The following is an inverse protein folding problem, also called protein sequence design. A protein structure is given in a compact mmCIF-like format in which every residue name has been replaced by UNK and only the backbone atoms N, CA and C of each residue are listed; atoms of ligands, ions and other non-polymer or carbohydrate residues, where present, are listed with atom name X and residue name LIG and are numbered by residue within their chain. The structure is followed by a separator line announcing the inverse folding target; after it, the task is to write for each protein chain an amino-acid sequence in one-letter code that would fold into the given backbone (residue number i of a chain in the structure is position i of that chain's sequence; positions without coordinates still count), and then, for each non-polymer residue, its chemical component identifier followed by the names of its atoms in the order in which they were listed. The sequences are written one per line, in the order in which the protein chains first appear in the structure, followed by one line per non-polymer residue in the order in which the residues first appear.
data_IF_289054705811
#
_entry.id   IF_289054705811
#
_cell.length_a   1.000
_cell.length_b   1.000
_cell.length_c   1.000
_cell.angle_alpha   90.00
_cell.angle_beta   90.00
_cell.angle_gamma   90.00
#
_symmetry.space_group_name_H-M   'P 1'
#
loop_
_entity.id
_entity.type
_entity.pdbx_description
1 polymer ?
#
# COMPACT_ATOMS: atom_id res chain seq x y z
N UNK A 1 -3.92 4.44 54.77
CA UNK A 1 -5.44 3.51 54.57
C UNK A 1 -4.62 2.29 53.58
N UNK A 2 -4.41 1.60 53.83
CA UNK A 2 -4.24 0.15 52.91
C UNK A 2 -4.52 -0.17 51.73
N UNK A 3 -3.68 -1.15 50.81
CA UNK A 3 -4.03 -1.43 49.68
C UNK A 3 -3.84 -2.62 49.60
N UNK A 4 -5.03 -3.64 49.11
CA UNK A 4 -5.00 -5.11 49.11
C UNK A 4 -4.42 -5.42 47.85
N UNK A 5 -3.65 -7.17 48.55
CA UNK A 5 -2.40 -7.60 47.19
C UNK A 5 -3.66 -8.48 46.20
N UNK A 6 -2.75 -8.41 44.98
CA UNK A 6 -3.09 -9.12 44.22
C UNK A 6 -3.18 -10.87 44.18
N UNK A 7 -3.92 -11.54 44.04
CA UNK A 7 -3.95 -12.75 44.13
C UNK A 7 -3.51 -13.50 42.73
N UNK A 8 -2.55 -14.52 42.91
CA UNK A 8 -2.57 -15.35 41.87
C UNK A 8 -3.15 -16.83 41.68
N UNK A 9 -3.72 -16.45 40.50
CA UNK A 9 -4.13 -17.81 39.82
C UNK A 9 -3.28 -18.68 38.78
N UNK A 10 -2.72 -19.26 39.34
CA UNK A 10 -2.25 -20.85 38.05
C UNK A 10 -3.19 -21.78 38.13
N UNK A 11 -3.50 -21.85 37.01
CA UNK A 11 -3.95 -23.49 36.57
C UNK A 11 -2.77 -24.13 36.06
N UNK A 12 -3.40 -25.51 35.97
CA UNK A 12 -2.05 -26.16 35.03
C UNK A 12 -2.73 -27.04 34.34
N UNK A 13 -1.63 -26.63 33.28
CA UNK A 13 -2.27 -27.25 31.38
C UNK A 13 -1.30 -29.03 31.79
N UNK A 14 -2.15 -29.80 31.86
CA UNK A 14 -2.00 -30.93 31.85
C UNK A 14 -1.51 -31.32 30.73
N UNK A 15 -0.14 -32.18 30.48
CA UNK A 15 0.64 -32.82 29.01
C UNK A 15 -0.72 -33.44 28.58
N UNK A 16 -0.50 -33.83 27.10
CA UNK A 16 -0.37 -34.46 26.40
C UNK A 16 0.31 -35.01 25.97
N UNK A 17 1.22 -36.61 26.21
CA UNK A 17 1.99 -37.21 25.39
C UNK A 17 1.52 -37.83 24.10
N UNK A 18 2.14 -37.81 22.99
CA UNK A 18 2.01 -39.02 21.76
C UNK A 18 2.19 -40.53 22.32
N UNK A 19 1.38 -41.73 21.78
CA UNK A 19 1.62 -43.27 21.90
C UNK A 19 2.61 -43.35 20.73
N UNK A 20 3.71 -43.94 20.87
CA UNK A 20 3.92 -44.73 19.85
C UNK A 20 4.05 -45.58 20.18
N UNK A 21 3.48 -46.29 19.20
CA UNK A 21 3.76 -47.95 19.42
C UNK A 21 4.27 -48.83 17.87
N UNK A 22 5.36 -49.49 18.17
CA UNK A 22 6.52 -50.13 17.55
C UNK A 22 5.29 -51.25 16.83
N UNK A 23 5.39 -51.59 15.58
CA UNK A 23 4.81 -52.62 14.66
C UNK A 23 5.74 -53.61 14.80
N UNK A 24 5.82 -54.69 15.33
CA UNK A 24 6.78 -55.44 14.92
C UNK A 24 6.79 -56.31 13.68
N UNK A 25 7.87 -56.70 12.84
CA UNK A 25 8.20 -57.34 11.99
C UNK A 25 8.31 -58.91 11.71
N UNK A 26 7.57 -59.72 11.95
CA UNK A 26 7.96 -61.31 11.64
C UNK A 26 8.79 -61.44 10.39
N UNK A 27 9.75 -62.33 10.57
CA UNK A 27 10.71 -62.81 9.22
C UNK A 27 10.31 -64.27 9.36
N UNK A 28 9.96 -64.48 8.23
CA UNK A 28 9.95 -66.30 7.86
C UNK A 28 11.08 -66.70 7.04
N UNK A 29 11.85 -66.86 7.31
CA UNK A 29 12.47 -67.69 6.35
C UNK A 29 12.29 -69.42 5.40
N UNK A 30 12.28 -69.41 4.31
CA UNK A 30 12.46 -70.70 4.12
C UNK A 30 13.26 -70.11 2.89
N UNK A 31 14.15 -71.61 2.89
CA UNK A 31 15.40 -71.56 2.16
C UNK A 31 14.92 -72.56 0.84
N UNK A 32 15.34 -72.45 -0.47
CA UNK A 32 15.54 -73.38 -0.98
C UNK A 32 16.46 -73.56 -1.94
N UNK A 33 17.86 -74.39 -2.14
CA UNK A 33 19.31 -74.17 -2.80
C UNK A 33 18.83 -75.13 -4.32
N UNK A 34 19.18 -74.67 -5.67
CA UNK A 34 20.01 -75.35 -6.05
C UNK A 34 20.12 -74.66 -7.68
N UNK A 35 21.11 -75.44 -8.12
CA UNK A 35 21.79 -75.18 -9.75
C UNK A 35 22.17 -74.04 -10.15
N UNK A 36 23.14 -73.88 -10.94
CA UNK A 36 24.25 -72.47 -11.98
C UNK A 36 24.36 -73.49 -12.85
N UNK A 37 23.94 -73.11 -14.11
CA UNK A 37 25.41 -72.90 -14.69
C UNK A 37 25.80 -71.90 -15.16
N UNK A 38 27.06 -71.24 -15.24
CA UNK A 38 27.23 -70.08 -15.86
C UNK A 38 27.45 -70.07 -17.26
N UNK A 39 26.83 -68.58 -16.94
CA UNK A 39 26.84 -67.65 -19.30
C UNK A 39 27.38 -66.65 -18.99
N UNK A 40 28.31 -66.21 -19.87
CA UNK A 40 28.74 -65.23 -20.71
C UNK A 40 28.75 -64.15 -19.88
N UNK A 41 29.61 -63.10 -19.38
CA UNK A 41 29.34 -61.92 -19.53
C UNK A 41 29.56 -61.36 -20.59
N UNK A 42 28.66 -60.46 -21.43
CA UNK A 42 29.17 -59.55 -22.29
C UNK A 42 28.91 -58.14 -21.04
N UNK A 43 29.75 -56.97 -21.67
CA UNK A 43 29.27 -55.88 -20.73
C UNK A 43 28.01 -55.24 -21.24
N UNK A 44 27.01 -54.88 -20.00
CA UNK A 44 26.10 -54.05 -21.22
C UNK A 44 26.71 -52.71 -21.02
N UNK A 45 26.31 -52.29 -22.40
CA UNK A 45 26.09 -51.46 -22.98
C UNK A 45 25.51 -50.21 -21.79
N UNK A 46 25.98 -49.12 -21.49
CA UNK A 46 25.51 -48.10 -20.68
C UNK A 46 24.17 -47.57 -21.63
N UNK A 47 23.08 -47.40 -20.99
CA UNK A 47 22.03 -46.65 -21.69
C UNK A 47 22.06 -45.23 -22.65
N UNK A 48 21.96 -45.63 -23.74
CA UNK A 48 22.47 -44.10 -24.27
C UNK A 48 21.46 -43.53 -24.21
N UNK A 49 21.65 -42.43 -23.89
CA UNK A 49 20.56 -40.78 -23.94
C UNK A 49 19.48 -41.49 -25.25
N UNK A 50 18.68 -41.55 -25.00
CA UNK A 50 17.15 -40.93 -25.88
C UNK A 50 17.31 -40.06 -26.63
N UNK A 51 17.74 -40.43 -27.50
CA UNK A 51 17.38 -39.84 -29.15
C UNK A 51 16.15 -39.30 -29.24
N UNK A 52 15.45 -38.50 -28.42
CA UNK A 52 14.11 -37.64 -28.50
C UNK A 52 14.68 -36.42 -29.73
N UNK A 53 14.04 -36.40 -30.76
CA UNK A 53 13.87 -35.31 -31.84
C UNK A 53 13.64 -34.24 -30.70
N UNK A 54 14.91 -32.95 -31.97
CA UNK A 54 15.22 -31.81 -30.85
C UNK A 54 13.52 -31.18 -31.12
N UNK A 55 13.17 -30.41 -29.53
CA UNK A 55 12.00 -29.84 -29.84
C UNK A 55 12.22 -28.61 -30.46
N UNK A 56 11.12 -27.95 -31.15
CA UNK A 56 11.16 -26.23 -31.56
C UNK A 56 10.30 -25.79 -30.42
N UNK A 57 11.41 -24.37 -30.00
CA UNK A 57 11.07 -23.82 -29.27
C UNK A 57 11.32 -22.03 -29.85
N UNK A 58 10.79 -21.33 -28.75
CA UNK A 58 10.80 -19.62 -29.22
C UNK A 58 11.59 -19.00 -28.17
N UNK A 59 12.46 -18.72 -28.22
CA UNK A 59 13.35 -17.80 -27.30
C UNK A 59 13.16 -16.67 -27.07
N UNK A 60 13.96 -16.00 -25.95
CA UNK A 60 13.63 -14.40 -25.80
C UNK A 60 14.79 -14.19 -24.89
N UNK A 61 15.32 -12.85 -24.86
CA UNK A 61 16.54 -12.45 -24.18
C UNK A 61 15.72 -11.53 -22.88
N UNK A 62 16.39 -11.22 -21.84
CA UNK A 62 16.50 -10.63 -20.83
C UNK A 62 16.25 -8.72 -21.63
N UNK A 63 15.22 -7.64 -21.19
CA UNK A 63 15.24 -6.88 -21.73
C UNK A 63 15.60 -6.20 -19.96
N UNK A 64 15.94 -4.69 -20.53
CA UNK A 64 15.95 -3.62 -19.54
C UNK A 64 14.99 -2.12 -19.81
N UNK A 65 15.14 -1.04 -19.48
CA UNK A 65 14.35 0.00 -20.13
C UNK A 65 12.80 -0.32 -19.51
N UNK A 66 12.01 -1.35 -19.62
CA UNK A 66 10.97 -1.33 -18.82
C UNK A 66 10.81 -0.98 -17.22
N UNK A 67 10.02 -0.21 -17.22
CA UNK A 67 9.59 -0.15 -15.14
C UNK A 67 8.45 -1.03 -14.58
N UNK A 68 8.64 -2.43 -13.86
CA UNK A 68 8.06 -2.54 -13.92
C UNK A 68 7.79 -2.39 -11.71
N UNK A 69 6.41 -2.25 -11.30
CA UNK A 69 5.79 -1.51 -10.40
C UNK A 69 5.06 -2.87 -9.51
N UNK A 70 5.18 -2.47 -8.50
CA UNK A 70 3.92 -3.00 -7.43
C UNK A 70 3.50 -1.97 -7.11
N UNK A 71 2.22 -2.17 -7.31
CA UNK A 71 0.99 -0.82 -6.76
C UNK A 71 0.08 -1.55 -5.64
N UNK A 72 -0.28 -0.64 -4.94
CA UNK A 72 -1.63 -1.11 -4.11
C UNK A 72 -2.84 0.24 -4.17
N UNK A 73 -3.99 0.09 -4.79
CA UNK A 73 -5.08 1.05 -5.16
C UNK A 73 -5.77 0.88 -4.45
N UNK A 74 -6.40 1.79 -3.79
CA UNK A 74 -7.47 1.85 -2.92
C UNK A 74 -8.67 3.21 -3.61
N UNK A 75 -9.53 3.16 -3.10
CA UNK A 75 -10.34 4.36 -2.91
C UNK A 75 -10.35 5.36 -1.98
N UNK A 76 -10.18 7.02 -2.51
CA UNK A 76 -9.59 7.75 -1.57
C UNK A 76 -10.51 8.61 -1.29
N UNK A 77 -10.54 9.86 -0.13
CA UNK A 77 -11.20 10.93 -0.29
C UNK A 77 -10.36 12.49 -0.03
N UNK A 78 -10.90 13.67 -0.12
CA UNK A 78 -9.94 14.65 0.28
C UNK A 78 -11.11 15.42 1.62
N UNK A 79 -10.07 15.80 2.23
CA UNK A 79 -10.51 16.11 3.52
C UNK A 79 -10.01 17.62 3.51
N UNK A 80 -11.06 18.70 4.31
CA UNK A 80 -9.98 19.56 4.74
C UNK A 80 -8.85 19.57 5.79
N UNK A 81 -7.76 20.36 5.80
CA UNK A 81 -6.80 20.20 6.78
C UNK A 81 -6.98 20.07 8.54
N UNK A 82 -8.02 21.09 8.90
CA UNK A 82 -8.61 21.19 9.50
C UNK A 82 -10.23 21.39 9.51
N UNK A 83 -10.86 20.97 10.13
CA UNK A 83 -12.44 21.45 10.67
C UNK A 83 -13.06 21.16 11.77
N UNK A 84 -13.37 22.59 12.09
CA UNK A 84 -14.05 22.82 13.77
C UNK A 84 -16.01 22.86 13.58
N UNK A 85 -16.25 22.36 14.17
CA UNK A 85 -17.83 22.62 13.97
C UNK A 85 -17.73 23.56 15.31
N UNK A 86 -18.51 24.59 15.53
CA UNK A 86 -18.37 25.63 16.40
C UNK A 86 -19.98 25.64 16.62
N UNK A 87 -20.46 25.54 18.39
CA UNK A 87 -21.44 25.25 18.75
C UNK A 87 -21.90 26.36 19.47
N UNK A 88 -23.31 26.77 20.14
CA UNK A 88 -23.43 27.65 21.68
C UNK A 88 -23.06 26.94 22.53
N UNK A 89 -22.64 27.22 23.42
CA UNK A 89 -22.27 26.75 24.73
C UNK A 89 -23.36 27.26 25.76
N UNK A 90 -23.67 28.44 25.59
CA UNK A 90 -24.96 28.63 26.62
C UNK A 90 -26.50 28.76 25.82
N UNK A 91 -27.61 28.51 25.86
CA UNK A 91 -28.40 29.09 25.21
C UNK A 91 -28.68 30.20 24.87
N UNK A 92 -29.48 30.97 24.44
CA UNK A 92 -29.71 32.37 23.97
C UNK A 92 -30.16 32.93 22.36
N UNK A 93 -30.51 34.21 22.45
CA UNK A 93 -30.36 34.98 21.24
C UNK A 93 -28.94 35.19 20.90
N UNK A 94 -29.31 34.52 19.09
CA UNK A 94 -28.07 34.77 18.28
C UNK A 94 -27.55 36.69 18.07
N UNK A 95 -27.50 37.29 18.30
CA UNK A 95 -26.96 38.51 18.74
C UNK A 95 -26.35 39.20 17.29
N UNK A 96 -25.11 38.53 16.97
CA UNK A 96 -23.78 38.90 16.15
C UNK A 96 -24.00 37.79 15.43
N UNK A 97 -24.07 37.54 14.21
CA UNK A 97 -23.28 36.78 13.21
C UNK A 97 -22.90 37.48 11.76
N UNK A 98 -22.30 37.59 11.51
CA UNK A 98 -21.64 38.87 9.98
C UNK A 98 -21.32 37.53 9.09
N UNK A 99 -20.59 36.75 9.41
CA UNK A 99 -19.77 35.83 8.29
C UNK A 99 -20.46 35.05 7.87
N UNK A 100 -20.63 34.72 6.19
CA UNK A 100 -21.79 34.08 5.59
C UNK A 100 -20.63 32.53 4.91
N UNK A 101 -21.39 32.21 4.17
CA UNK A 101 -20.50 30.60 3.62
C UNK A 101 -19.84 31.26 2.33
N UNK A 102 -18.41 30.50 2.38
CA UNK A 102 -17.06 30.84 1.55
C UNK A 102 -16.34 32.01 2.07
N UNK A 103 -16.66 32.87 2.84
CA UNK A 103 -16.14 33.89 3.39
C UNK A 103 -14.67 33.18 4.49
N UNK A 104 -13.83 34.37 4.43
CA UNK A 104 -12.36 33.95 4.87
C UNK A 104 -12.68 34.50 6.55
N UNK A 105 -12.20 33.49 7.29
CA UNK A 105 -11.67 33.87 8.78
C UNK A 105 -10.41 34.27 9.20
N UNK A 106 -9.89 34.95 10.09
CA UNK A 106 -8.69 34.63 10.64
C UNK A 106 -8.40 34.43 12.24
N UNK A 107 -8.07 33.60 12.71
CA UNK A 107 -7.59 33.05 14.00
C UNK A 107 -7.54 34.03 15.32
N UNK A 108 -8.92 33.41 15.81
CA UNK A 108 -9.52 34.43 17.11
C UNK A 108 -10.36 35.57 16.56
N UNK A 109 -10.77 35.64 15.38
CA UNK A 109 -11.90 36.65 14.52
C UNK A 109 -13.21 36.30 15.66
N UNK A 110 -14.08 37.21 15.55
CA UNK A 110 -15.41 36.91 16.28
C UNK A 110 -16.41 36.28 15.58
N UNK A 111 -16.80 35.04 15.35
CA UNK A 111 -17.70 34.78 14.25
C UNK A 111 -19.46 34.99 15.02
N UNK A 112 -19.46 34.59 16.19
CA UNK A 112 -21.09 34.68 16.69
C UNK A 112 -21.22 35.65 17.72
N UNK A 113 -22.30 35.92 18.34
CA UNK A 113 -21.90 36.14 20.01
C UNK A 113 -23.59 35.72 20.32
N UNK A 114 -23.15 34.85 21.35
CA UNK A 114 -25.32 34.57 21.86
C UNK A 114 -25.91 35.27 23.12
N UNK A 115 -26.12 35.87 23.38
CA UNK A 115 -26.80 36.39 24.44
C UNK A 115 -27.67 35.70 25.17
N UNK A 116 -27.96 35.34 26.73
CA UNK A 116 -28.36 34.55 27.25
C UNK A 116 -30.17 35.07 27.14
N UNK A 117 -31.34 34.36 27.00
CA UNK A 117 -32.58 34.88 27.07
C UNK A 117 -33.08 34.45 27.85
N UNK A 118 -34.82 34.09 27.59
CA UNK A 118 -35.86 33.36 28.75
C UNK A 118 -35.21 33.49 29.75
N UNK A 119 -35.15 34.54 30.54
CA UNK A 119 -34.79 34.90 31.90
C UNK A 119 -33.13 34.23 32.61
N UNK A 120 -32.35 33.63 31.81
CA UNK A 120 -31.22 33.70 32.29
C UNK A 120 -30.27 34.59 32.05
N UNK A 121 -29.56 34.13 33.07
CA UNK A 121 -28.93 35.26 33.69
C UNK A 121 -27.03 35.08 33.52
N UNK A 122 -26.28 35.40 32.76
CA UNK A 122 -24.64 35.32 32.41
C UNK A 122 -24.29 36.47 31.50
N UNK A 123 -22.63 35.90 31.10
CA UNK A 123 -22.01 36.79 29.97
C UNK A 123 -22.60 36.57 28.93
N UNK A 124 -22.49 37.11 27.40
CA UNK A 124 -22.49 36.87 26.06
C UNK A 124 -21.82 35.91 26.07
N UNK A 125 -21.92 34.83 25.33
CA UNK A 125 -20.93 33.61 25.03
C UNK A 125 -20.66 33.69 23.61
N UNK A 126 -19.20 34.40 23.52
CA UNK A 126 -18.38 34.60 22.06
C UNK A 126 -17.94 33.62 21.18
N UNK A 127 -18.26 33.07 20.24
CA UNK A 127 -17.49 32.15 19.17
C UNK A 127 -16.42 32.81 18.35
N UNK A 128 -15.66 31.95 18.63
CA UNK A 128 -13.86 32.93 17.96
C UNK A 128 -13.13 31.79 17.07
N UNK A 129 -12.77 32.10 15.76
CA UNK A 129 -12.29 31.19 14.80
C UNK A 129 -11.07 30.56 15.72
N UNK A 130 -10.75 29.39 15.69
CA UNK A 130 -9.67 28.43 16.33
C UNK A 130 -8.59 28.78 15.31
N UNK A 131 -8.91 28.69 14.24
CA UNK A 131 -7.73 28.80 12.94
C UNK A 131 -8.27 29.89 11.50
N UNK A 132 -7.24 29.49 11.31
CA UNK A 132 -7.32 30.52 9.81
C UNK A 132 -8.14 29.65 8.87
N UNK A 133 -9.08 30.33 8.04
CA UNK A 133 -9.63 29.33 7.50
C UNK A 133 -11.11 29.63 6.30
N UNK A 134 -11.98 29.09 5.89
CA UNK A 134 -13.26 29.53 5.42
C UNK A 134 -14.40 29.37 6.02
N UNK A 135 -15.71 29.76 5.94
CA UNK A 135 -16.90 29.23 6.51
C UNK A 135 -17.34 28.60 5.35
N UNK A 136 -17.61 27.02 6.02
CA UNK A 136 -17.97 25.74 5.29
C UNK A 136 -19.70 25.53 5.39
N UNK A 137 -20.13 26.09 6.47
CA UNK A 137 -22.04 26.45 6.62
C UNK A 137 -22.16 26.86 8.02
N UNK A 138 -23.41 27.54 7.54
CA UNK A 138 -23.80 28.70 9.00
C UNK A 138 -25.26 28.05 9.03
N UNK A 139 -25.95 27.47 10.19
CA UNK A 139 -27.08 27.44 10.51
C UNK A 139 -28.38 28.15 11.42
N UNK A 140 -27.73 29.23 11.77
CA UNK A 140 -28.40 30.47 12.22
C UNK A 140 -28.43 32.25 11.81
N UNK A 141 -29.24 32.51 11.93
CA UNK A 141 -29.21 34.16 11.36
C UNK A 141 -29.46 35.39 13.03
N UNK A 142 -28.62 36.30 12.97
CA UNK A 142 -29.31 37.11 13.90
C UNK A 142 -30.48 37.61 14.24
N UNK A 143 -30.57 37.02 15.65
CA UNK A 143 -32.14 37.19 16.04
C UNK A 143 -33.01 35.99 16.06
N UNK A 144 -32.24 34.55 15.93
CA UNK A 144 -31.95 33.32 16.07
C UNK A 144 -32.21 32.80 17.71
N UNK A 145 -32.76 31.84 18.43
CA UNK A 145 -32.87 31.42 19.53
C UNK A 145 -32.16 30.14 19.60
N UNK A 146 -30.89 29.82 19.60
CA UNK A 146 -30.35 28.40 19.68
C UNK A 146 -30.25 28.18 21.57
N UNK A 147 -30.54 27.24 21.33
CA UNK A 147 -29.83 25.64 22.61
C UNK A 147 -28.30 25.55 22.84
N UNK A 148 -27.90 25.67 24.02
CA UNK A 148 -26.53 24.78 24.32
C UNK A 148 -26.45 23.61 23.91
N UNK A 149 -25.49 23.18 23.40
CA UNK A 149 -25.07 21.90 22.88
C UNK A 149 -24.73 21.11 24.18
N UNK A 150 -24.56 21.60 25.54
CA UNK A 150 -23.96 20.95 26.24
C UNK A 150 -25.59 20.45 26.89
N UNK A 151 -26.38 21.36 26.31
CA UNK A 151 -28.12 20.59 26.86
C UNK A 151 -28.87 19.49 25.75
N UNK A 152 -28.88 19.94 24.65
CA UNK A 152 -29.41 19.27 23.82
C UNK A 152 -28.51 18.68 23.09
N UNK A 153 -28.67 17.17 22.66
CA UNK A 153 -27.30 16.09 22.53
C UNK A 153 -28.38 16.55 21.16
N UNK A 154 -27.48 16.24 20.42
CA UNK A 154 -27.22 16.40 18.77
C UNK A 154 -27.54 17.74 18.10
N UNK A 155 -27.50 19.02 18.96
CA UNK A 155 -27.74 20.30 18.68
C UNK A 155 -26.41 20.84 17.43
N UNK A 156 -27.10 21.20 16.12
CA UNK A 156 -26.70 21.45 15.45
C UNK A 156 -25.31 22.69 15.59
N UNK A 157 -24.53 22.76 14.95
CA UNK A 157 -23.17 23.80 15.04
C UNK A 157 -23.73 25.06 14.35
N UNK A 158 -23.34 25.68 14.69
CA UNK A 158 -23.77 27.84 14.40
C UNK A 158 -23.15 27.69 13.42
N UNK A 159 -21.84 27.54 13.00
CA UNK A 159 -20.66 27.36 12.44
C UNK A 159 -19.89 26.31 12.19
N UNK A 160 -19.56 25.91 10.87
CA UNK A 160 -18.68 25.13 10.50
C UNK A 160 -17.29 25.69 9.74
N UNK A 161 -15.96 25.92 10.30
CA UNK A 161 -14.91 26.24 9.94
C UNK A 161 -13.90 25.63 9.50
N UNK A 162 -13.57 25.52 7.94
CA UNK A 162 -12.53 24.74 7.76
C UNK A 162 -11.48 25.36 7.34
N UNK A 163 -10.42 24.89 7.11
CA UNK A 163 -9.30 25.34 6.42
C UNK A 163 -8.85 24.59 5.24
N UNK A 164 -8.91 25.09 4.20
CA UNK A 164 -8.51 24.27 2.60
C UNK A 164 -7.71 25.18 1.88
N UNK A 165 -7.00 25.81 2.37
CA UNK A 165 -5.69 25.61 1.93
C UNK A 165 -4.82 24.91 1.94
N UNK A 166 -5.00 23.96 2.29
CA UNK A 166 -3.92 22.32 2.65
C UNK A 166 -5.43 21.52 2.32
N UNK A 167 -5.20 20.63 2.01
CA UNK A 167 -6.11 19.46 1.56
C UNK A 167 -5.15 18.34 2.68
N UNK A 168 -6.12 16.92 2.78
CA UNK A 168 -5.40 15.84 3.66
C UNK A 168 -5.95 14.84 2.99
N UNK A 169 -5.32 14.25 1.93
CA UNK A 169 -6.26 12.78 1.06
C UNK A 169 -6.13 11.65 1.87
N UNK A 170 -6.87 11.10 2.28
CA UNK A 170 -6.60 9.56 2.96
C UNK A 170 -7.96 8.46 2.15
N UNK A 171 -6.56 7.17 2.35
CA UNK A 171 -7.21 6.15 1.90
C UNK A 171 -7.25 4.80 3.34
N UNK A 172 -7.57 3.91 2.80
CA UNK A 172 -7.62 2.90 3.49
C UNK A 172 -7.19 1.65 2.75
N UNK A 173 -5.40 1.73 2.84
CA UNK A 173 -4.62 0.12 2.43
C UNK A 173 -4.76 -1.42 3.21
N UNK A 174 -5.23 -2.09 2.17
CA UNK A 174 -4.91 -3.56 3.02
C UNK A 174 -3.93 -4.06 4.08
N UNK A 175 -3.89 -4.68 5.17
CA UNK A 175 -3.05 -4.95 6.11
C UNK A 175 -1.89 -5.52 5.08
N UNK A 176 -1.78 -6.07 4.40
CA UNK A 176 -0.74 -7.52 3.33
C UNK A 176 0.13 -6.31 3.07
N UNK A 177 -0.22 -5.13 2.69
CA UNK A 177 0.81 -4.30 2.17
C UNK A 177 1.53 -2.90 3.03
N UNK A 178 0.89 -2.94 4.42
CA UNK A 178 1.09 -2.61 5.17
C UNK A 178 2.92 -1.76 5.70
N UNK A 179 3.52 -3.01 5.78
CA UNK A 179 4.91 -3.33 5.77
C UNK A 179 5.60 -2.64 5.21
N UNK A 180 5.03 -2.57 3.88
CA UNK A 180 5.94 -2.11 2.49
C UNK A 180 5.83 -0.41 2.54
N UNK A 181 5.14 0.09 3.47
CA UNK A 181 4.46 1.26 3.30
C UNK A 181 5.08 2.03 4.21
N UNK A 182 5.99 3.03 3.45
CA UNK A 182 6.80 4.24 4.63
C UNK A 182 6.59 5.89 3.91
N UNK A 183 7.01 6.50 4.15
CA UNK A 183 7.31 7.93 4.40
C UNK A 183 7.08 8.51 2.89
N UNK A 184 8.46 7.84 2.33
CA UNK A 184 8.66 8.16 1.63
C UNK A 184 7.98 7.30 -0.26
N UNK A 185 6.80 6.48 0.19
CA UNK A 185 6.14 6.09 -0.91
C UNK A 185 5.62 6.77 -1.31
N UNK A 186 5.97 6.93 -2.71
CA UNK A 186 4.90 7.85 -3.79
C UNK A 186 3.81 7.23 -3.98
N UNK A 187 2.81 7.87 -4.31
CA UNK A 187 1.40 7.85 -4.57
C UNK A 187 0.90 8.50 -5.77
N UNK A 188 -0.06 8.34 -6.75
CA UNK A 188 -0.60 8.44 -7.53
C UNK A 188 -1.95 9.08 -7.38
N UNK A 189 -2.54 9.74 -7.43
CA UNK A 189 -4.10 10.48 -6.86
C UNK A 189 -4.61 10.76 -7.95
N UNK A 190 -5.82 9.94 -8.55
CA UNK A 190 -6.96 10.04 -9.52
C UNK A 190 -7.86 10.58 -8.78
N UNK A 191 -8.25 12.01 -8.94
CA UNK A 191 -9.63 12.13 -8.65
C UNK A 191 -10.83 12.61 -9.75
N UNK A 192 -12.03 12.22 -9.15
CA UNK A 192 -13.19 12.52 -10.44
C UNK A 192 -13.34 13.51 -10.87
N UNK A 193 -13.04 14.73 -10.18
CA UNK A 193 -13.62 15.80 -10.57
C UNK A 193 -12.11 16.50 -11.03
N UNK A 194 -11.16 16.23 -11.02
CA UNK A 194 -9.81 16.64 -11.55
C UNK A 194 -10.14 16.23 -13.64
N UNK A 195 -10.24 17.87 -13.97
CA UNK A 195 -10.48 17.82 -15.76
C UNK A 195 -8.57 17.14 -15.95
N UNK A 196 -8.42 16.19 -17.02
CA UNK A 196 -7.18 15.71 -17.77
C UNK A 196 -6.60 14.61 -17.41
N UNK A 197 -7.28 14.18 -16.35
CA UNK A 197 -7.22 12.25 -16.46
C UNK A 197 -5.36 12.02 -15.38
N UNK A 198 -4.55 12.65 -15.33
CA UNK A 198 -3.49 12.94 -15.28
C UNK A 198 -3.44 12.59 -13.97
N UNK A 199 -2.60 11.91 -12.83
CA UNK A 199 -2.68 11.68 -11.50
C UNK A 199 -1.52 12.83 -10.77
N UNK A 200 -2.20 13.50 -9.98
CA UNK A 200 -1.31 13.74 -8.93
C UNK A 200 -0.60 13.66 -8.08
N UNK A 201 0.74 13.66 -8.55
CA UNK A 201 1.96 12.77 -7.98
C UNK A 201 2.21 13.73 -6.02
N UNK A 202 2.32 12.98 -5.09
CA UNK A 202 3.41 13.13 -3.54
C UNK A 202 3.36 11.95 -3.00
N UNK A 203 4.24 12.38 -1.62
CA UNK A 203 4.31 11.06 -0.99
C UNK A 203 2.90 11.21 0.57
N UNK A 204 3.60 10.23 1.21
CA UNK A 204 2.79 9.88 2.13
C UNK A 204 2.91 10.86 3.16
N UNK A 205 2.57 11.48 3.61
CA UNK A 205 2.75 12.30 4.88
C UNK A 205 2.34 11.90 6.19
N UNK A 206 1.80 10.98 6.40
CA UNK A 206 1.29 10.44 7.74
C UNK A 206 0.55 8.61 7.42
N UNK A 207 1.06 7.80 8.43
CA UNK A 207 0.55 6.46 8.67
C UNK A 207 -0.08 6.37 9.81
N UNK A 208 -1.47 5.59 9.61
CA UNK A 208 -1.61 5.24 10.66
C UNK A 208 -0.87 4.65 11.82
N UNK A 209 -0.41 4.61 13.28
CA UNK A 209 0.59 3.22 14.23
C UNK A 209 -0.41 2.32 14.17
N UNK A 210 -1.95 1.83 14.02
CA UNK A 210 -2.62 0.43 13.97
C UNK A 210 -3.37 0.48 12.88
N UNK A 211 -3.56 -1.07 12.49
CA UNK A 211 -4.77 -1.51 11.90
C UNK A 211 -6.41 -1.15 12.34
N UNK A 212 -6.90 -0.39 11.77
CA UNK A 212 -8.55 -0.89 11.87
C UNK A 212 -9.30 -2.01 12.20
N UNK A 213 -9.48 -2.86 12.95
CA UNK A 213 -9.94 -3.65 13.41
C UNK A 213 -11.24 -4.31 12.74
N UNK A 214 -11.82 -3.49 12.09
CA UNK A 214 -13.31 -4.48 11.32
C UNK A 214 -13.14 -4.69 10.17
N UNK A 215 -11.68 -3.83 9.53
CA UNK A 215 -11.55 -4.45 7.91
C UNK A 215 -10.10 -4.46 7.46
N UNK A 216 -9.55 -4.76 8.14
CA UNK A 216 -8.29 -4.48 8.47
C UNK A 216 -7.37 -3.87 7.43
N UNK A 217 -7.52 -2.92 7.50
CA UNK A 217 -7.04 -1.47 6.70
C UNK A 217 -6.07 -1.10 7.94
N UNK A 218 -4.90 -0.18 7.09
CA UNK A 218 -4.23 1.04 7.69
C UNK A 218 -4.39 2.21 6.57
N UNK A 219 -4.99 2.95 7.86
CA UNK A 219 -5.03 4.35 7.21
C UNK A 219 -3.52 5.11 6.82
N UNK A 220 -3.38 5.85 5.42
CA UNK A 220 -2.68 6.62 4.95
C UNK A 220 -3.18 7.97 4.67
N UNK A 221 -2.40 8.84 4.65
CA UNK A 221 -2.66 10.70 4.54
C UNK A 221 -1.45 11.50 3.67
N UNK A 222 -1.91 11.77 2.35
CA UNK A 222 -1.02 13.02 1.95
C UNK A 222 -1.63 14.59 1.97
N UNK A 223 -0.78 15.36 2.74
CA UNK A 223 -1.75 16.45 2.83
C UNK A 223 -0.69 17.59 2.06
N UNK A 224 -1.70 18.09 0.52
CA UNK A 224 -1.15 18.62 -0.48
C UNK A 224 -1.86 19.90 0.30
N UNK A 225 -1.01 21.13 -0.51
CA UNK A 225 -0.80 22.15 -0.67
C UNK A 225 -2.27 22.86 -1.48
N UNK A 226 -3.16 23.66 -1.43
CA UNK A 226 -4.52 23.30 -2.53
C UNK A 226 -4.45 24.82 -2.66
N UNK A 227 -3.57 25.60 -3.44
CA UNK A 227 -3.63 27.02 -3.77
C UNK A 227 -2.48 26.83 -4.83
N UNK A 228 -2.07 27.94 -5.33
CA UNK A 228 -1.10 28.36 -6.39
C UNK A 228 0.69 27.94 -6.21
N UNK A 229 1.26 27.75 -6.78
CA UNK A 229 2.50 27.77 -6.22
C UNK A 229 3.41 28.52 -6.04
N UNK A 230 3.04 29.50 -6.24
CA UNK A 230 3.45 30.81 -5.82
C UNK A 230 3.34 31.05 -3.78
N UNK A 231 1.91 31.08 -3.93
CA UNK A 231 1.65 31.11 -2.62
C UNK A 231 1.82 30.22 -1.94
N UNK A 232 2.51 28.43 -2.38
CA UNK A 232 3.24 27.51 -1.86
C UNK A 232 4.88 28.48 -1.73
N UNK A 233 5.60 28.89 -2.33
CA UNK A 233 7.00 29.30 -1.80
C UNK A 233 6.89 29.87 -0.86
N UNK A 234 5.60 31.07 -1.10
CA UNK A 234 5.47 32.25 -0.14
C UNK A 234 5.07 31.60 1.51
N UNK A 235 4.40 30.21 1.28
CA UNK A 235 4.64 29.60 2.42
C UNK A 235 5.66 28.94 2.93
N UNK A 236 6.80 28.01 1.83
CA UNK A 236 7.63 27.58 2.38
C UNK A 236 9.15 28.38 2.97
N UNK A 237 8.74 29.92 2.67
CA UNK A 237 9.68 30.60 2.43
C UNK A 237 9.49 30.99 4.51
N UNK A 238 8.61 31.05 5.35
CA UNK A 238 8.19 30.88 6.74
C UNK A 238 9.13 30.05 7.53
N UNK A 239 9.69 31.07 8.46
CA UNK A 239 10.68 30.13 9.29
C UNK A 239 9.95 28.75 9.74
N UNK A 240 10.78 27.99 10.19
CA UNK A 240 10.44 26.31 11.05
C UNK A 240 9.27 26.49 11.81
N UNK A 241 9.28 27.64 12.52
CA UNK A 241 8.58 27.93 13.69
C UNK A 241 7.55 28.31 13.87
N UNK A 242 7.39 28.78 12.59
CA UNK A 242 6.18 29.76 12.36
C UNK A 242 4.78 28.46 11.73
N UNK A 243 5.68 27.83 10.81
CA UNK A 243 5.38 26.75 9.91
C UNK A 243 4.79 25.46 10.97
N UNK A 244 5.91 25.52 12.05
CA UNK A 244 5.68 24.34 13.11
C UNK A 244 4.40 24.65 13.71
N UNK A 245 4.21 25.79 14.11
CA UNK A 245 2.70 26.40 14.64
C UNK A 245 1.98 26.46 14.15
N UNK A 246 2.07 26.54 13.06
CA UNK A 246 0.59 27.08 12.08
C UNK A 246 0.10 25.38 11.48
N UNK A 247 1.05 24.31 11.30
CA UNK A 247 1.12 23.37 11.34
C UNK A 247 0.36 22.30 12.52
N UNK A 248 0.71 23.13 13.31
CA UNK A 248 0.72 22.21 14.91
C UNK A 248 1.51 20.97 14.76
N UNK A 249 2.51 20.76 14.32
CA UNK A 249 3.66 20.41 14.93
C UNK A 249 3.67 18.94 13.47
N UNK A 250 2.65 19.16 12.56
CA UNK A 250 2.63 18.27 11.38
C UNK A 250 3.58 18.59 10.59
N UNK A 251 4.57 17.95 9.82
CA UNK A 251 5.27 17.99 8.86
C UNK A 251 4.58 18.84 7.21
N UNK A 252 5.21 20.03 6.82
CA UNK A 252 4.56 20.58 5.75
C UNK A 252 4.02 19.90 4.41
N UNK A 253 3.02 20.32 3.82
CA UNK A 253 2.51 19.55 2.82
C UNK A 253 3.66 19.89 1.95
N UNK A 254 3.14 18.95 0.80
CA UNK A 254 3.70 18.85 -0.48
C UNK A 254 2.59 19.73 -1.55
N UNK A 255 3.53 20.37 -2.44
CA UNK A 255 2.49 20.90 -3.48
C UNK A 255 2.64 19.77 -4.95
N UNK A 256 1.38 19.70 -5.12
CA UNK A 256 1.11 18.20 -6.10
C UNK A 256 1.71 18.39 -7.05
N UNK A 257 2.80 17.72 -7.37
CA UNK A 257 3.71 17.70 -8.67
C UNK A 257 2.25 16.52 -10.11
N UNK A 258 2.50 17.47 -10.83
CA UNK A 258 1.64 17.58 -12.32
C UNK A 258 1.21 19.16 -12.19
N UNK A 259 1.14 19.78 -11.62
CA UNK A 259 0.49 21.07 -11.89
C UNK A 259 1.47 22.36 -12.36
N UNK A 260 1.07 22.98 -13.22
CA UNK A 260 1.69 23.71 -14.36
C UNK A 260 1.32 25.58 -12.83
N UNK A 261 2.47 26.39 -13.27
CA UNK A 261 2.65 27.72 -12.77
C UNK A 261 0.99 27.93 -13.15
N UNK A 262 0.41 28.85 -11.81
CA UNK A 262 -0.93 29.41 -12.42
C UNK A 262 -1.66 28.41 -12.73
N UNK A 263 -1.86 27.20 -12.49
CA UNK A 263 -3.02 26.33 -11.73
C UNK A 263 -2.91 25.49 -10.36
N UNK A 264 -4.24 26.16 -9.87
CA UNK A 264 -4.34 25.56 -8.25
C UNK A 264 -4.71 24.61 -8.34
N UNK A 265 -4.55 23.59 -8.04
CA UNK A 265 -5.22 22.33 -7.84
C UNK A 265 -6.15 22.54 -6.34
N UNK A 266 -7.67 22.76 -7.49
CA UNK A 266 -9.11 23.06 -6.84
C UNK A 266 -9.42 21.72 -5.76
N UNK A 267 -8.81 21.64 -4.82
CA UNK A 267 -9.24 20.06 -4.66
C UNK A 267 -10.27 20.39 -3.50
N UNK A 268 -11.04 19.83 -3.83
CA UNK A 268 -12.57 20.12 -2.66
C UNK A 268 -12.47 19.37 -2.42
N UNK A 269 -12.85 19.80 -0.41
CA UNK A 269 -13.24 18.82 0.46
C UNK A 269 -14.54 17.88 0.37
N UNK A 270 -14.74 16.85 0.08
CA UNK A 270 -15.81 15.72 -0.15
C UNK A 270 -15.57 15.12 -1.13
N UNK A 271 -14.38 15.56 -2.16
CA UNK A 271 -14.31 14.94 -3.87
C UNK A 271 -13.85 13.27 -3.33
N UNK A 272 -14.29 12.69 -3.66
CA UNK A 272 -13.42 11.38 -4.08
C UNK A 272 -12.61 11.03 -5.23
N UNK A 273 -12.32 10.13 -5.09
CA UNK A 273 -10.92 8.86 -6.24
C UNK A 273 -10.72 8.05 -5.65
N UNK A 274 -9.76 7.66 -5.89
CA UNK A 274 -8.43 6.37 -6.15
C UNK A 274 -7.29 7.11 -5.44
N UNK A 275 -6.58 6.60 -4.65
CA UNK A 275 -5.22 6.52 -4.11
C UNK A 275 -4.45 5.29 -4.80
N UNK A 276 -3.33 5.66 -5.68
CA UNK A 276 -2.85 4.22 -6.25
C UNK A 276 -0.73 4.60 -5.38
N UNK A 277 -0.48 3.45 -4.47
CA UNK A 277 0.26 3.70 -4.12
C UNK A 277 1.62 3.29 -4.56
N UNK A 278 2.69 3.15 -4.90
CA UNK A 278 3.87 2.66 -5.54
C UNK A 278 5.04 1.89 -4.48
N UNK A 279 4.52 0.26 -4.10
CA UNK A 279 5.21 -0.23 -3.13
C UNK A 279 6.60 -0.34 -3.57
N UNK A 280 6.97 -0.72 -4.90
CA UNK A 280 7.99 -0.78 -5.12
C UNK A 280 8.48 -0.97 -6.90
N UNK A 281 9.41 -0.33 -7.41
CA UNK A 281 9.93 -0.11 -8.92
C UNK A 281 10.77 -0.56 -8.52
N UNK A 282 10.83 -1.07 -9.89
CA UNK A 282 12.37 -2.08 -10.43
C UNK A 282 12.56 -1.33 -12.04
N UNK A 283 12.93 -0.39 -11.79
CA UNK A 283 13.47 0.43 -12.54
C UNK A 283 15.08 -0.13 -13.41
N UNK A 284 15.00 -0.41 -14.56
CA UNK A 284 16.27 -0.63 -15.32
C UNK A 284 16.87 -1.97 -14.57
N UNK A 285 15.64 -2.85 -14.47
CA UNK A 285 16.33 -4.29 -14.06
C UNK A 285 15.69 -5.29 -15.46
N UNK A 286 16.39 -6.33 -15.29
CA UNK A 286 16.60 -7.48 -16.21
C UNK A 286 14.86 -8.15 -16.49
N UNK A 287 14.29 -7.80 -17.41
CA UNK A 287 12.73 -8.39 -17.17
C UNK A 287 12.83 -9.79 -17.90
N UNK A 288 11.28 -10.75 -17.90
CA UNK A 288 11.16 -11.21 -18.81
C UNK A 288 9.44 -11.46 -19.05
N UNK A 289 9.06 -11.56 -20.37
CA UNK A 289 7.83 -12.32 -20.11
C UNK A 289 7.35 -12.60 -18.92
N UNK A 290 5.98 -13.12 -18.54
CA UNK A 290 6.09 -14.36 -17.74
C UNK A 290 5.33 -15.42 -17.96
N UNK A 291 5.13 -15.35 -19.03
CA UNK A 291 4.87 -16.61 -20.26
C UNK A 291 6.63 -17.76 -20.60
N UNK A 292 8.01 -17.28 -19.83
CA UNK A 292 8.97 -17.49 -19.74
C UNK A 292 8.95 -18.56 -18.04
N UNK A 293 8.15 -17.91 -17.14
CA UNK A 293 7.63 -18.68 -16.10
C UNK A 293 6.83 -19.86 -15.60
N UNK A 294 7.82 -21.08 -15.75
CA UNK A 294 6.73 -22.76 -15.16
C UNK A 294 6.88 -22.67 -13.77
N UNK A 295 5.99 -23.07 -13.37
CA UNK A 295 4.98 -23.14 -11.93
C UNK A 295 5.06 -24.73 -12.14
N UNK A 296 5.78 -26.14 -11.35
CA UNK A 296 5.13 -26.71 -11.18
C UNK A 296 5.54 -27.87 -9.67
N UNK A 297 5.02 -28.48 -9.17
CA UNK A 297 5.60 -29.04 -7.74
C UNK A 297 5.87 -28.33 -6.80
N UNK A 298 5.04 -26.81 -6.41
CA UNK A 298 5.61 -25.80 -5.97
C UNK A 298 6.93 -25.15 -5.80
N UNK A 299 7.27 -25.60 -6.70
CA UNK A 299 8.73 -24.67 -7.62
C UNK A 299 8.68 -24.02 -8.28
N UNK A 300 9.36 -23.31 -8.62
CA UNK A 300 9.13 -21.88 -9.61
C UNK A 300 11.26 -22.15 -10.57
N UNK A 301 10.68 -22.18 -12.08
CA UNK A 301 11.86 -22.36 -12.90
C UNK A 301 11.56 -21.83 -14.44
N UNK A 302 12.30 -21.92 -15.30
CA UNK A 302 12.77 -21.61 -16.36
C UNK A 302 13.53 -22.72 -17.21
N UNK A 303 13.59 -22.52 -18.33
CA UNK A 303 14.29 -23.20 -19.17
C UNK A 303 15.38 -22.19 -19.77
N UNK A 304 16.22 -22.33 -19.50
CA UNK A 304 17.57 -21.45 -20.91
C UNK A 304 17.87 -22.51 -21.86
N UNK A 305 18.79 -21.88 -22.63
CA UNK A 305 19.30 -22.75 -23.93
C UNK A 305 20.78 -22.49 -23.75
N UNK A 306 21.42 -23.90 -23.19
CA UNK A 306 23.24 -23.97 -22.99
C UNK A 306 23.58 -24.96 -23.71
N UNK A 307 24.28 -24.66 -24.98
CA UNK A 307 25.11 -25.43 -26.19
C UNK A 307 23.70 -26.45 -26.77
N UNK A 308 22.54 -25.74 -26.99
CA UNK A 308 21.59 -26.54 -28.19
C UNK A 308 20.59 -27.06 -26.90
N UNK A 309 20.70 -27.70 -26.04
CA UNK A 309 20.03 -28.00 -24.63
C UNK A 309 19.19 -27.30 -23.77
N UNK A 310 17.95 -27.41 -24.03
CA UNK A 310 17.26 -27.08 -22.03
C UNK A 310 17.67 -26.89 -20.90
N UNK A 311 17.96 -26.14 -20.38
CA UNK A 311 18.02 -25.97 -19.03
C UNK A 311 17.53 -25.55 -18.06
N UNK A 312 16.91 -26.56 -17.42
CA UNK A 312 15.79 -26.41 -16.13
C UNK A 312 16.49 -25.29 -15.15
N UNK A 313 16.43 -23.99 -14.72
CA UNK A 313 16.96 -22.98 -13.78
C UNK A 313 15.98 -23.02 -12.70
N UNK A 314 16.08 -23.25 -11.66
CA UNK A 314 15.28 -23.12 -10.83
C UNK A 314 15.28 -21.19 -10.41
N UNK A 315 14.40 -20.47 -10.17
CA UNK A 315 14.03 -19.22 -10.08
C UNK A 315 13.03 -18.95 -8.67
N UNK A 316 13.27 -17.54 -8.21
CA UNK A 316 12.44 -16.43 -7.32
C UNK A 316 12.08 -15.67 -8.55
N UNK A 317 10.53 -15.29 -7.83
CA UNK A 317 9.84 -14.04 -8.80
C UNK A 317 10.20 -12.58 -7.19
N UNK A 318 10.80 -11.94 -7.95
CA UNK A 318 10.92 -10.67 -7.39
C UNK A 318 9.45 -9.61 -7.41
N UNK A 319 8.65 -9.85 -8.50
CA UNK A 319 7.35 -9.02 -9.12
C UNK A 319 7.12 -9.78 -10.59
N UNK A 320 5.93 -10.11 -10.55
CA UNK A 320 5.06 -10.37 -11.79
C UNK A 320 3.58 -9.33 -11.53
N UNK A 321 3.40 -8.65 -12.80
CA UNK A 321 1.90 -7.77 -13.37
C UNK A 321 1.25 -8.92 -14.11
N UNK A 322 1.57 -10.26 -14.72
CA UNK A 322 1.29 -11.04 -15.45
C UNK A 322 1.82 -10.88 -16.96
N UNK A 323 1.89 -9.63 -17.41
CA UNK A 323 3.09 -9.86 -18.21
C UNK A 323 4.28 -9.63 -18.42
N UNK A 324 4.90 -8.89 -17.93
CA UNK A 324 6.44 -8.74 -17.50
C UNK A 324 6.82 -9.44 -15.97
N UNK A 325 7.45 -9.82 -15.96
CA UNK A 325 8.29 -10.64 -14.48
C UNK A 325 10.19 -10.18 -14.42
N UNK A 326 10.06 -9.95 -12.89
CA UNK A 326 11.42 -9.62 -12.77
C UNK A 326 11.52 -11.04 -11.89
N UNK A 327 12.89 -11.56 -12.42
CA UNK A 327 13.19 -13.22 -11.71
C UNK A 327 15.10 -12.74 -11.46
N UNK A 328 14.95 -14.27 -10.26
CA UNK A 328 16.58 -14.04 -10.15
C UNK A 328 16.59 -15.74 -10.05
N UNK A 329 17.64 -16.20 -10.43
CA UNK A 329 17.90 -17.49 -10.61
C UNK A 329 18.34 -18.14 -9.11
N UNK A 330 18.09 -18.93 -8.76
CA UNK A 330 18.63 -19.75 -7.44
C UNK A 330 20.00 -20.53 -7.24
N UNK A 331 20.83 -19.76 -7.05
CA UNK A 331 22.09 -20.94 -7.70
C UNK A 331 22.77 -21.33 -6.56
N UNK A 332 23.25 -22.48 -5.85
CA UNK A 332 23.55 -23.40 -5.20
C UNK A 332 25.03 -23.44 -5.20
N UNK A 333 25.59 -22.35 -4.05
CA UNK A 333 27.14 -22.16 -4.31
C UNK A 333 27.53 -22.85 -2.54
N UNK A 334 27.99 -23.24 -2.65
CA UNK A 334 28.86 -23.84 -0.64
C UNK A 334 28.09 -24.09 0.07
N UNK A 335 26.85 -24.69 -0.40
CA UNK A 335 25.40 -25.63 0.69
C UNK A 335 24.69 -24.21 0.40
N UNK A 336 25.02 -22.70 0.11
CA UNK A 336 24.02 -22.02 0.62
C UNK A 336 23.41 -21.44 -0.53
N UNK A 337 22.04 -21.10 -0.90
CA UNK A 337 21.03 -20.57 -1.95
C UNK A 337 21.45 -19.26 -1.81
N UNK A 338 22.24 -19.11 -3.57
CA UNK A 338 22.01 -17.70 -3.39
C UNK A 338 21.01 -16.98 -4.67
N UNK A 339 21.03 -15.93 -4.57
CA UNK A 339 20.28 -14.66 -5.92
C UNK A 339 21.04 -14.53 -6.44
N UNK A 340 21.10 -14.58 -7.68
CA UNK A 340 21.97 -14.38 -9.36
C UNK A 340 21.10 -13.53 -9.64
N UNK A 341 20.78 -12.55 -10.51
CA UNK A 341 20.62 -11.79 -11.79
C UNK A 341 20.37 -13.11 -13.38
N UNK A 342 19.74 -12.84 -13.79
CA UNK A 342 19.82 -13.20 -15.35
C UNK A 342 20.78 -12.62 -16.54
N UNK A 343 21.59 -13.00 -16.84
CA UNK A 343 22.14 -12.29 -17.85
C UNK A 343 21.60 -11.78 -19.22
N UNK A 344 22.07 -10.74 -19.78
CA UNK A 344 21.12 -10.05 -20.91
C UNK A 344 21.52 -11.42 -21.99
N UNK A 345 22.68 -11.65 -22.29
CA UNK A 345 23.10 -12.89 -23.10
C UNK A 345 22.00 -14.14 -22.82
N UNK A 346 21.49 -14.30 -21.48
CA UNK A 346 20.91 -15.78 -21.66
C UNK A 346 19.99 -15.60 -22.55
N UNK A 347 19.63 -17.01 -22.84
CA UNK A 347 18.40 -17.37 -23.71
C UNK A 347 17.18 -18.14 -23.16
N UNK A 348 16.18 -17.38 -23.09
CA UNK A 348 15.11 -17.65 -21.98
C UNK A 348 13.73 -18.64 -23.04
N UNK A 349 13.58 -19.87 -23.08
CA UNK A 349 12.58 -20.58 -23.63
C UNK A 349 11.35 -20.03 -23.03
N UNK A 350 10.13 -19.54 -23.97
CA UNK A 350 8.93 -19.18 -23.83
C UNK A 350 7.98 -19.71 -24.49
N UNK A 351 8.35 -21.13 -25.34
CA UNK A 351 7.17 -22.04 -25.79
C UNK A 351 7.63 -23.17 -25.61
N UNK A 352 6.49 -24.31 -25.63
CA UNK A 352 6.38 -25.62 -25.13
C UNK A 352 7.27 -25.90 -24.46
N UNK A 353 7.24 -25.11 -23.12
CA UNK A 353 8.09 -25.82 -21.72
C UNK A 353 7.69 -26.39 -20.86
N UNK A 354 6.17 -27.05 -21.45
CA UNK A 354 5.70 -28.48 -20.87
C UNK A 354 6.35 -30.19 -21.17
N UNK A 355 6.46 -29.90 -22.63
CA UNK A 355 7.60 -30.99 -23.30
C UNK A 355 8.74 -30.84 -22.78
N UNK A 356 9.63 -30.40 -22.21
CA UNK A 356 10.95 -30.03 -22.23
C UNK A 356 11.05 -30.96 -20.75
N UNK A 357 12.26 -31.51 -21.10
CA UNK A 357 13.01 -32.49 -19.67
C UNK A 357 14.27 -31.35 -19.58
N UNK A 358 15.02 -31.57 -18.59
CA UNK A 358 16.39 -30.81 -17.89
C UNK A 358 17.62 -31.70 -19.31
N UNK A 359 18.17 -30.73 -20.19
CA UNK A 359 19.39 -31.31 -21.09
C UNK A 359 18.15 -31.51 -22.15
N UNK A 360 17.06 -31.43 -22.98
CA UNK A 360 16.58 -32.21 -23.67
C UNK A 360 17.01 -31.47 -24.68
N UNK A 361 17.56 -32.00 -26.02
CA UNK A 361 17.84 -31.16 -26.94
C UNK A 361 16.90 -30.21 -27.56
N UNK A 362 16.93 -29.41 -28.20
CA UNK A 362 16.19 -28.31 -28.64
C UNK A 362 16.54 -27.46 -29.92
N UNK A 363 15.39 -26.91 -30.80
CA UNK A 363 16.01 -25.91 -32.11
C UNK A 363 15.11 -24.93 -31.64
N UNK A 364 15.84 -23.70 -32.24
CA UNK A 364 15.35 -22.39 -31.32
C UNK A 364 15.10 -21.24 -32.43
N UNK A 365 14.13 -20.65 -32.51
CA UNK A 365 13.92 -19.46 -32.56
C UNK A 365 13.60 -18.55 -32.56
N UNK A 366 13.57 -17.54 -32.56
CA UNK A 366 13.43 -15.75 -32.01
C UNK A 366 11.77 -15.94 -31.62
N UNK A 367 11.29 -15.51 -30.54
CA UNK A 367 10.27 -14.99 -29.45
C UNK A 367 10.16 -13.44 -29.75
N UNK A 368 9.24 -12.98 -29.95
CA UNK A 368 8.60 -11.45 -30.03
C UNK A 368 7.95 -11.22 -28.23
N UNK A 369 8.37 -10.04 -27.98
CA UNK A 369 7.96 -9.92 -27.08
C UNK A 369 8.04 -8.01 -26.59
#
# INVERSE_FOLDING_TARGET
MKTPPYSNFRTPFSGFRPVVRPLALAALSLGFAAGLPAADSTPDANPTAMDSAPIRVRTVHTRRGADLTMTAEQPANVAPYYRAALYAEASGKVTFLEKDLGQAVTKGEKLAVITPGGGLKGPANVLEAPFDGVIASRSADPGTFVASAAVVPGATPLVTLERNDIVTISSQMPDRVANLIGRDTEAEIYLDDLPGGDPLRARISRIAPSLVSADRTIRVEIDLYNRTAAEFRDFMSRSEKEQHADLKGRQPPEFPAGLTDGQSARLIPGSYGRMRLILRRFADKPLLPGAAIVRAGGLTYLYRVENGLARKTRVAIDLEDGRLARVVQLVRKDGIEQRQELAETDEIIVSNQGELEDGQAVVTAPGNW
#
